data_IF_658517692539
#
_entry.id   IF_658517692539
#
_cell.length_a   1.000
_cell.length_b   1.000
_cell.length_c   1.000
_cell.angle_alpha   90.00
_cell.angle_beta   90.00
_cell.angle_gamma   90.00
#
_symmetry.space_group_name_H-M   'P 1'
#
loop_
_entity.id
_entity.type
_entity.pdbx_description
1 polymer ?
#
# COMPACT_ATOMS: atom_id res chain seq x y z
N UNK A 1 69.26 0.33 33.41
CA UNK A 1 67.87 1.31 33.64
C UNK A 1 67.08 1.58 32.16
N UNK A 2 66.18 0.52 31.97
CA UNK A 2 64.60 0.87 31.61
C UNK A 2 64.61 1.99 30.60
N UNK A 3 64.68 1.72 29.25
CA UNK A 3 63.61 1.13 28.07
C UNK A 3 62.52 2.05 27.90
N UNK A 4 62.25 1.77 26.79
CA UNK A 4 61.14 2.33 25.59
C UNK A 4 60.37 3.44 25.46
N UNK A 5 60.43 3.95 23.95
CA UNK A 5 59.51 4.93 23.45
C UNK A 5 58.27 4.73 23.50
N UNK A 6 57.40 5.59 23.94
CA UNK A 6 55.85 5.26 23.95
C UNK A 6 55.41 5.76 22.19
N UNK A 7 55.28 4.34 22.17
CA UNK A 7 54.47 4.38 20.45
C UNK A 7 53.08 4.53 20.77
N UNK A 8 52.49 5.25 20.40
CA UNK A 8 51.15 5.60 20.67
C UNK A 8 50.51 4.99 19.30
N UNK A 9 49.85 3.82 19.34
CA UNK A 9 49.03 2.92 18.43
C UNK A 9 47.74 3.47 18.43
N UNK A 10 47.14 4.37 17.59
CA UNK A 10 45.74 4.79 17.07
C UNK A 10 45.20 3.37 17.09
N UNK A 11 44.54 3.21 18.28
CA UNK A 11 42.95 2.32 17.62
C UNK A 11 42.04 3.23 17.11
N UNK A 12 42.37 2.93 15.86
CA UNK A 12 41.20 3.42 14.99
C UNK A 12 40.32 2.36 15.10
N UNK A 13 39.05 3.06 15.65
CA UNK A 13 37.85 1.72 15.89
C UNK A 13 37.30 1.60 14.44
N UNK A 14 37.29 0.51 13.93
CA UNK A 14 36.70 0.00 12.78
C UNK A 14 35.37 0.68 13.28
N UNK A 15 34.73 1.37 12.83
CA UNK A 15 33.35 1.75 13.35
C UNK A 15 32.35 0.94 12.13
N UNK A 16 32.28 -0.07 12.40
CA UNK A 16 31.60 -1.12 11.28
C UNK A 16 30.09 -0.36 11.32
N UNK A 17 29.38 0.71 11.05
CA UNK A 17 28.78 1.01 10.79
C UNK A 17 27.58 -0.35 10.31
N UNK A 18 26.88 -0.79 11.55
CA UNK A 18 25.87 -1.30 11.44
C UNK A 18 24.44 -0.93 10.19
N UNK A 19 24.75 -1.27 8.84
CA UNK A 19 23.58 -0.96 8.26
C UNK A 19 22.84 -1.97 8.46
N UNK A 20 21.81 -1.49 9.28
CA UNK A 20 21.04 -2.23 9.25
C UNK A 20 19.41 -2.23 8.31
N UNK A 21 20.03 -3.19 7.22
CA UNK A 21 18.85 -3.07 6.38
C UNK A 21 17.71 -2.32 6.95
N UNK A 22 17.22 -0.85 6.54
CA UNK A 22 15.86 -0.37 6.90
C UNK A 22 15.54 -1.27 5.65
N UNK A 23 15.12 -2.20 5.81
CA UNK A 23 13.43 -3.06 4.74
C UNK A 23 12.58 -1.91 4.61
N UNK A 24 12.72 -0.99 3.71
CA UNK A 24 11.90 0.29 3.57
C UNK A 24 9.70 -0.77 3.77
N UNK A 25 9.45 -0.81 4.62
CA UNK A 25 8.06 -1.60 4.46
C UNK A 25 7.06 -0.63 4.25
N UNK A 26 7.17 0.40 3.61
CA UNK A 26 6.20 1.16 3.27
C UNK A 26 5.21 1.12 1.98
N UNK A 27 4.56 0.90 1.73
CA UNK A 27 3.88 0.92 0.45
C UNK A 27 3.49 2.00 -0.16
N UNK A 28 4.08 2.95 -0.65
CA UNK A 28 3.39 3.83 -1.71
C UNK A 28 2.48 3.38 -2.62
N UNK A 29 1.25 4.39 -2.47
CA UNK A 29 0.18 4.10 -3.20
C UNK A 29 -0.05 5.47 -3.90
N UNK A 30 0.44 6.19 -5.19
CA UNK A 30 -0.29 6.81 -6.18
C UNK A 30 -1.66 7.47 -6.48
N UNK A 31 -2.74 7.80 -6.20
CA UNK A 31 -3.92 7.57 -6.80
C UNK A 31 -3.97 8.83 -7.94
N UNK A 32 -4.46 8.64 -8.42
CA UNK A 32 -4.71 9.41 -9.64
C UNK A 32 -5.95 9.52 -10.44
N UNK A 33 -6.23 10.41 -11.08
CA UNK A 33 -7.68 10.46 -11.91
C UNK A 33 -7.45 9.43 -13.36
N UNK A 34 -8.32 8.56 -13.69
CA UNK A 34 -8.15 7.31 -14.87
C UNK A 34 -7.62 8.29 -16.14
N UNK A 35 -8.38 9.49 -16.44
CA UNK A 35 -8.39 9.99 -17.67
C UNK A 35 -7.84 10.90 -17.82
N UNK A 36 -7.74 12.01 -17.12
CA UNK A 36 -6.33 12.84 -16.86
C UNK A 36 -5.07 12.87 -16.51
N UNK A 37 -4.66 11.50 -15.68
CA UNK A 37 -3.78 11.04 -14.98
C UNK A 37 -3.24 11.92 -14.05
N UNK A 38 -3.88 13.27 -13.61
CA UNK A 38 -3.78 14.38 -12.86
C UNK A 38 -3.90 13.52 -10.95
N UNK A 39 -3.17 13.75 -10.01
CA UNK A 39 -3.38 13.46 -8.65
C UNK A 39 -4.60 13.19 -8.37
N UNK A 40 -5.54 12.74 -7.46
CA UNK A 40 -6.68 12.87 -6.84
C UNK A 40 -5.96 13.07 -5.19
N UNK A 41 -6.04 14.41 -4.51
CA UNK A 41 -6.54 14.51 -3.22
C UNK A 41 -7.15 14.00 -2.33
N UNK A 42 -8.04 13.69 -1.64
CA UNK A 42 -8.93 13.55 -0.47
C UNK A 42 -9.58 12.45 -0.77
N UNK A 43 -8.53 11.09 -1.44
CA UNK A 43 -9.11 9.82 -1.68
C UNK A 43 -9.09 9.28 -0.21
N UNK A 44 -10.17 8.44 0.77
CA UNK A 44 -10.50 8.05 1.34
C UNK A 44 -9.96 6.39 1.10
N UNK A 45 -9.13 5.90 2.07
CA UNK A 45 -8.68 4.55 1.72
C UNK A 45 -8.45 3.90 2.72
N UNK A 46 -9.49 2.33 2.96
CA UNK A 46 -9.51 1.67 3.78
C UNK A 46 -8.47 0.78 3.84
N UNK A 47 -7.75 -0.01 4.45
CA UNK A 47 -6.73 -1.51 4.59
C UNK A 47 -6.50 -2.14 5.54
N UNK A 48 -7.05 -3.56 4.94
CA UNK A 48 -6.63 -4.14 5.75
C UNK A 48 -5.35 -5.55 5.67
N UNK A 49 -4.80 -6.17 6.82
CA UNK A 49 -3.50 -7.09 5.97
C UNK A 49 -4.47 -8.54 6.98
N UNK A 50 -3.89 -9.72 6.35
CA UNK A 50 -4.63 -10.91 6.47
C UNK A 50 -3.22 -11.86 6.03
N UNK A 51 -3.50 -12.73 7.71
CA UNK A 51 -2.34 -13.92 7.01
C UNK A 51 -2.80 -15.32 7.08
N UNK A 52 -2.54 -15.92 6.44
CA UNK A 52 -2.76 -17.44 6.82
C UNK A 52 -1.25 -18.38 6.51
N UNK A 53 -0.87 -19.18 7.93
CA UNK A 53 0.07 -19.58 8.17
C UNK A 53 -0.15 -21.03 8.73
N UNK A 54 0.47 -22.29 8.76
CA UNK A 54 -0.19 -23.71 9.09
C UNK A 54 1.09 -23.40 10.25
N UNK A 55 1.32 -22.62 10.93
CA UNK A 55 2.24 -22.81 12.04
C UNK A 55 1.47 -22.09 12.86
N UNK A 56 1.31 -20.55 12.25
CA UNK A 56 0.58 -19.36 13.04
C UNK A 56 -1.00 -19.25 13.18
N UNK A 57 -1.52 -20.09 12.39
CA UNK A 57 -2.67 -19.64 12.01
C UNK A 57 -3.34 -18.60 11.21
N UNK A 58 -4.78 -18.35 11.37
CA UNK A 58 -4.71 -17.50 10.16
C UNK A 58 -5.00 -16.24 11.56
N UNK A 59 -4.43 -14.75 10.79
CA UNK A 59 -4.74 -13.84 11.45
C UNK A 59 -5.53 -12.29 11.01
N UNK A 60 -6.05 -11.70 11.22
CA UNK A 60 -6.45 -10.70 10.04
C UNK A 60 -6.47 -9.18 11.31
N UNK A 61 -6.11 -7.89 10.63
CA UNK A 61 -5.95 -6.56 11.04
C UNK A 61 -6.75 -5.62 9.54
N UNK A 62 -8.10 -5.63 10.52
CA UNK A 62 -9.19 -5.15 9.32
C UNK A 62 -9.40 -3.66 10.02
N UNK A 63 -10.56 -2.98 9.58
CA UNK A 63 -9.91 -2.20 8.42
C UNK A 63 -9.23 -1.10 9.32
N UNK A 64 -7.94 -0.54 9.03
CA UNK A 64 -7.41 0.75 9.43
C UNK A 64 -7.43 1.33 8.51
N UNK A 65 -8.29 2.49 8.65
CA UNK A 65 -8.49 3.70 8.32
C UNK A 65 -7.68 4.78 7.93
N UNK A 66 -6.95 4.83 7.28
CA UNK A 66 -6.12 5.49 6.68
C UNK A 66 -6.06 7.10 6.73
N UNK A 67 -5.22 8.08 6.53
CA UNK A 67 -5.27 9.09 6.01
C UNK A 67 -5.47 9.66 4.58
N UNK A 68 -6.74 10.29 4.28
CA UNK A 68 -6.62 11.03 3.32
C UNK A 68 -5.74 11.00 2.07
N UNK A 69 -5.85 10.69 1.00
CA UNK A 69 -4.23 11.22 0.11
C UNK A 69 -4.19 12.64 -0.02
N UNK A 70 -3.00 13.22 0.08
CA UNK A 70 -3.02 14.21 0.04
C UNK A 70 -2.86 15.23 -1.38
N UNK A 71 -2.11 16.28 -1.01
CA UNK A 71 -2.72 17.33 -2.46
C UNK A 71 -1.90 16.60 -4.03
N UNK A 72 -0.87 15.64 -3.80
CA UNK A 72 0.03 14.78 -4.75
C UNK A 72 -0.43 13.63 -5.23
N UNK A 73 -1.88 13.22 -4.26
CA UNK A 73 -2.52 12.11 -4.89
C UNK A 73 -1.57 10.58 -3.76
N UNK A 74 -0.60 11.16 -2.88
CA UNK A 74 0.22 10.09 -2.00
C UNK A 74 -0.54 9.60 -0.72
N UNK A 75 -0.67 8.53 -1.14
CA UNK A 75 -0.91 7.27 0.12
C UNK A 75 0.17 6.56 0.56
N UNK A 76 0.40 7.10 1.79
CA UNK A 76 1.56 5.57 2.45
C UNK A 76 1.11 4.67 3.41
N UNK A 77 1.46 3.79 3.55
CA UNK A 77 0.78 2.49 4.23
C UNK A 77 2.17 1.92 5.03
N UNK A 78 2.26 1.39 6.17
CA UNK A 78 3.11 0.55 6.54
C UNK A 78 2.55 -0.86 6.85
N UNK A 79 3.17 -1.39 6.17
CA UNK A 79 2.75 -3.01 6.06
C UNK A 79 3.47 -4.04 6.84
N UNK A 80 2.83 -4.72 8.08
CA UNK A 80 3.25 -6.25 8.48
C UNK A 80 4.20 -6.80 7.23
N UNK A 81 5.49 -6.69 8.19
CA UNK A 81 6.28 -7.87 7.89
C UNK A 81 6.16 -9.22 7.88
N UNK A 82 6.30 -9.78 6.09
CA UNK A 82 6.29 -11.30 6.22
C UNK A 82 5.48 -11.21 4.75
N UNK A 83 6.13 -12.67 4.46
CA UNK A 83 5.91 -13.35 2.86
C UNK A 83 3.98 -13.87 3.29
N UNK A 84 4.16 -13.81 4.20
CA UNK A 84 2.35 -14.74 4.30
C UNK A 84 1.81 -13.45 4.53
N UNK A 85 1.98 -12.24 4.69
CA UNK A 85 0.36 -11.02 4.88
C UNK A 85 0.44 -10.34 3.67
N UNK A 86 -0.99 -10.81 2.96
CA UNK A 86 -1.74 -9.91 1.87
C UNK A 86 -2.46 -9.21 2.70
N UNK A 87 -2.59 -7.99 1.76
CA UNK A 87 -3.44 -6.72 1.76
C UNK A 87 -4.32 -6.41 0.59
N UNK A 88 -5.35 -6.08 1.40
CA UNK A 88 -6.38 -5.52 0.99
C UNK A 88 -7.25 -3.97 1.24
N UNK A 89 -7.13 -3.11 0.32
CA UNK A 89 -7.41 -1.70 -0.22
C UNK A 89 -8.71 -1.62 -0.62
N UNK A 90 -9.46 -0.55 0.25
CA UNK A 90 -10.71 -0.04 -0.73
C UNK A 90 -10.33 1.64 -0.90
N UNK A 91 -10.32 2.08 -2.23
CA UNK A 91 -10.46 3.36 -2.70
C UNK A 91 -11.48 3.90 -2.66
N UNK A 92 -11.66 5.15 -2.18
CA UNK A 92 -12.96 6.20 -2.08
C UNK A 92 -12.93 7.52 -2.51
N UNK A 93 -13.31 8.51 -3.70
CA UNK A 93 -13.40 9.73 -3.07
C UNK A 93 -15.11 10.34 -4.06
N UNK A 94 -15.37 11.51 -3.79
CA UNK A 94 -16.95 11.85 -4.13
C UNK A 94 -16.79 12.12 -5.72
N UNK A 95 -17.78 11.51 -6.43
CA UNK A 95 -17.39 11.95 -7.30
C UNK A 95 -16.72 10.48 -8.55
N UNK A 96 -15.99 10.01 -7.25
CA UNK A 96 -15.19 8.69 -8.20
C UNK A 96 -16.29 7.04 -7.86
N UNK A 97 -15.65 6.52 -8.78
CA UNK A 97 -16.27 4.35 -8.53
C UNK A 97 -15.16 4.28 -7.56
N UNK A 98 -15.40 3.15 -6.71
CA UNK A 98 -14.78 3.17 -5.52
C UNK A 98 -14.06 2.12 -6.14
N UNK A 99 -12.74 1.60 -5.62
CA UNK A 99 -11.76 0.55 -6.36
C UNK A 99 -11.47 0.03 -5.49
N UNK A 100 -11.39 -1.44 -5.36
CA UNK A 100 -10.56 -2.65 -4.76
C UNK A 100 -8.91 -3.04 -4.88
N UNK A 101 -8.60 -3.30 -4.21
CA UNK A 101 -6.93 -3.55 -4.68
C UNK A 101 -6.88 -4.56 -3.39
N UNK A 102 -6.23 -5.84 -4.38
CA UNK A 102 -5.24 -6.74 -3.79
C UNK A 102 -3.73 -6.86 -4.12
N UNK A 103 -3.45 -6.40 -2.65
CA UNK A 103 -1.92 -6.47 -2.79
C UNK A 103 -1.05 -7.39 -1.99
N UNK A 104 0.25 -7.71 -2.65
CA UNK A 104 1.11 -8.82 -2.16
C UNK A 104 2.28 -7.96 -2.12
N UNK A 105 3.73 -8.43 -1.58
CA UNK A 105 4.60 -7.95 -1.55
C UNK A 105 5.19 -7.93 -3.89
N UNK A 106 5.07 -6.64 -3.77
CA UNK A 106 5.67 -6.31 -5.54
C UNK A 106 4.40 -6.20 -6.73
N UNK A 107 3.33 -6.47 -6.12
CA UNK A 107 2.42 -6.01 -7.00
C UNK A 107 0.85 -5.75 -6.49
N UNK A 108 0.48 -4.78 -6.85
CA UNK A 108 -0.87 -4.72 -6.54
C UNK A 108 -2.21 -4.39 -7.88
N UNK A 109 -2.96 -5.97 -7.68
CA UNK A 109 -4.16 -5.39 -8.87
C UNK A 109 -5.19 -5.00 -8.22
N UNK A 110 -5.96 -4.18 -9.19
CA UNK A 110 -7.24 -3.29 -8.74
C UNK A 110 -8.29 -3.58 -10.00
N UNK A 111 -9.51 -3.92 -8.92
CA UNK A 111 -10.78 -4.33 -10.01
C UNK A 111 -11.99 -2.96 -9.32
N UNK A 112 -13.21 -3.26 -10.03
CA UNK A 112 -14.23 -2.01 -9.54
C UNK A 112 -15.15 -2.71 -9.27
N UNK A 113 -14.91 -4.09 -8.85
CA UNK A 113 -15.89 -5.48 -8.02
C UNK A 113 -15.20 -5.94 -7.46
N UNK A 114 -16.29 -6.56 -6.05
CA UNK A 114 -15.31 -7.55 -5.40
C UNK A 114 -16.38 -9.03 -5.59
N UNK A 115 -16.31 -9.69 -5.11
CA UNK A 115 -16.77 -10.86 -4.52
C UNK A 115 -16.62 -10.97 -2.80
N UNK A 116 -17.24 -10.98 -1.97
CA UNK A 116 -17.59 -11.50 -0.48
C UNK A 116 -17.40 -12.52 -0.37
N UNK A 117 -16.33 -13.63 -0.05
CA UNK A 117 -16.63 -15.09 0.42
C UNK A 117 -15.84 -14.81 1.16
N UNK A 118 -16.68 -15.44 2.34
CA UNK A 118 -16.42 -15.68 3.82
C UNK A 118 -15.29 -14.90 4.34
N UNK A 119 -15.75 -13.11 4.51
CA UNK A 119 -15.15 -12.21 4.63
C UNK A 119 -14.07 -12.18 3.95
N UNK A 120 -13.48 -12.36 2.68
CA UNK A 120 -12.60 -11.86 2.09
C UNK A 120 -13.05 -11.13 0.93
N UNK A 121 -12.28 -10.59 0.26
CA UNK A 121 -12.72 -9.86 -1.08
C UNK A 121 -11.67 -10.27 -2.10
N UNK A 122 -12.67 -10.81 -2.97
CA UNK A 122 -12.36 -11.78 -3.90
C UNK A 122 -12.00 -10.60 -4.80
N UNK A 123 -11.38 -10.07 -6.11
CA UNK A 123 -11.43 -9.06 -7.25
C UNK A 123 -12.18 -9.88 -8.08
N UNK A 124 -13.12 -9.34 -8.93
CA UNK A 124 -13.84 -9.56 -10.07
C UNK A 124 -13.29 -9.07 -11.08
N UNK A 125 -13.44 -9.83 -12.41
CA UNK A 125 -12.88 -9.30 -13.29
C UNK A 125 -13.80 -7.84 -13.95
N UNK A 126 -13.07 -6.95 -14.90
CA UNK A 126 -11.73 -6.47 -15.27
C UNK A 126 -10.51 -6.48 -14.07
N UNK A 127 -9.71 -7.54 -13.48
CA UNK A 127 -8.21 -7.57 -12.62
C UNK A 127 -7.27 -6.60 -13.77
N UNK A 128 -7.15 -5.53 -13.62
CA UNK A 128 -5.71 -4.80 -14.24
C UNK A 128 -4.66 -4.39 -12.84
N UNK A 129 -3.41 -5.15 -13.10
CA UNK A 129 -2.39 -4.93 -12.21
C UNK A 129 -1.84 -3.22 -12.08
N UNK A 130 -1.21 -2.43 -11.33
CA UNK A 130 -1.18 -1.63 -10.96
C UNK A 130 0.27 -1.30 -11.74
N UNK A 131 0.35 -0.29 -12.36
CA UNK A 131 2.09 0.41 -12.36
C UNK A 131 2.54 0.73 -11.74
N UNK A 132 4.15 0.79 -11.65
CA UNK A 132 4.68 1.16 -10.54
C UNK A 132 5.90 2.44 -11.52
N UNK A 133 5.32 3.45 -10.52
CA UNK A 133 6.47 4.63 -11.07
C UNK A 133 7.26 5.47 -10.00
N UNK A 134 8.68 5.24 -10.03
CA UNK A 134 8.94 5.94 -8.78
C UNK A 134 8.83 4.96 -7.40
N UNK A 135 8.45 4.03 -7.32
CA UNK A 135 8.14 3.66 -5.88
C UNK A 135 6.84 3.29 -5.88
N UNK A 136 5.70 3.93 -6.31
CA UNK A 136 4.61 3.87 -5.96
C UNK A 136 3.72 3.13 -7.08
N UNK A 137 2.79 2.68 -6.39
CA UNK A 137 1.85 2.06 -7.11
C UNK A 137 1.04 3.07 -7.84
N UNK A 138 0.64 3.11 -9.06
CA UNK A 138 -0.64 4.10 -9.58
C UNK A 138 -1.95 2.93 -9.68
N UNK A 139 -2.64 4.11 -8.77
CA UNK A 139 -3.95 3.71 -8.89
C UNK A 139 -5.11 4.34 -9.61
N UNK A 140 -5.18 4.49 -10.93
CA UNK A 140 -6.07 4.99 -11.33
C UNK A 140 -7.77 4.99 -11.07
N UNK A 141 -8.39 6.29 -10.90
CA UNK A 141 -9.79 6.12 -10.01
C UNK A 141 -10.82 6.25 -11.59
N UNK A 142 -11.65 5.86 -11.65
CA UNK A 142 -12.58 6.67 -12.49
C UNK A 142 -13.61 7.12 -11.84
N UNK A 143 -14.10 8.32 -12.65
CA UNK A 143 -15.33 9.20 -12.27
C UNK A 143 -16.68 8.38 -12.02
N UNK A 144 -17.39 8.37 -11.00
CA UNK A 144 -18.78 7.93 -11.16
C UNK A 144 -19.57 8.55 -12.65
N UNK A 145 -19.77 6.96 -13.64
CA UNK A 145 -20.72 7.71 -14.76
C UNK A 145 -22.20 8.39 -13.97
N UNK A 146 -22.64 9.53 -14.43
CA UNK A 146 -24.13 9.61 -14.11
C UNK A 146 -24.93 8.77 -14.89
N UNK A 147 -24.88 7.67 -14.48
CA UNK A 147 -26.17 7.00 -15.71
C UNK A 147 -27.53 7.97 -14.90
N UNK A 148 -27.94 8.66 -15.94
CA UNK A 148 -29.22 9.46 -15.55
C UNK A 148 -30.08 8.08 -14.91
N UNK A 149 -30.52 8.15 -13.73
CA UNK A 149 -31.48 7.55 -13.43
C UNK A 149 -33.03 7.92 -13.41
N UNK A 150 -33.60 7.95 -14.79
CA UNK A 150 -34.81 8.20 -14.91
C UNK A 150 -35.93 7.82 -13.64
N UNK A 151 -36.02 7.92 -13.25
CA UNK A 151 -38.01 8.33 -12.78
C UNK A 151 -38.57 6.91 -12.18
N UNK A 152 -38.38 6.89 -10.93
CA UNK A 152 -39.32 5.79 -10.60
C UNK A 152 -39.61 6.21 -9.20
N UNK A 153 -40.53 7.81 -9.16
CA UNK A 153 -41.35 7.70 -7.70
C UNK A 153 -42.82 6.87 -8.15
N UNK A 154 -43.18 6.12 -7.12
CA UNK A 154 -44.75 6.19 -6.74
C UNK A 154 -44.84 7.43 -6.19
#
# INVERSE_FOLDING_TARGET
MKRFFTLVFLLGIFSSSLIGCAHNRQICIKVVDAQTRTPLAGVQTTWRQDRSDLFRGSAHIAPTNLPPSGPDGIIRVEAQPGVTWKGSFIFSCPGCQKLYGFYAPKYLNLAETVDDEDGDFVLEQPIVSAAVTNGCFIVPMAKKNRTHSSEWLP
#
